data_IF_501203958258
#
_entry.id   IF_501203958258
#
_cell.length_a   1.000
_cell.length_b   1.000
_cell.length_c   1.000
_cell.angle_alpha   90.00
_cell.angle_beta   90.00
_cell.angle_gamma   90.00
#
_symmetry.space_group_name_H-M   'P 1'
#
loop_
_entity.id
_entity.type
_entity.pdbx_description
1 polymer ?
#
# COMPACT_ATOMS: atom_id res chain seq x y z
N UNK A 1 -40.14 -40.22 74.13
CA UNK A 1 -40.32 -39.08 73.19
C UNK A 1 -38.91 -38.17 72.95
N UNK A 2 -38.81 -38.56 71.23
CA UNK A 2 -37.39 -37.91 70.95
C UNK A 2 -36.10 -37.49 71.96
N UNK A 3 -35.31 -38.50 71.32
CA UNK A 3 -33.92 -38.38 71.97
C UNK A 3 -33.04 -38.09 70.81
N UNK A 4 -32.46 -36.66 70.83
CA UNK A 4 -31.55 -35.61 70.43
C UNK A 4 -30.22 -36.45 70.44
N UNK A 5 -29.98 -37.55 69.70
CA UNK A 5 -28.20 -37.49 69.26
C UNK A 5 -27.43 -36.69 68.55
N UNK A 6 -26.54 -35.81 69.32
CA UNK A 6 -25.60 -34.93 68.71
C UNK A 6 -24.57 -35.62 68.75
N UNK A 7 -24.07 -35.24 66.96
CA UNK A 7 -23.24 -35.94 66.08
C UNK A 7 -21.89 -34.70 66.32
N UNK A 8 -20.64 -35.67 67.32
CA UNK A 8 -19.80 -34.59 66.85
C UNK A 8 -19.01 -35.30 66.13
N UNK A 9 -18.46 -34.18 65.04
CA UNK A 9 -17.44 -34.57 63.92
C UNK A 9 -15.92 -34.02 64.43
N UNK A 10 -15.14 -35.48 64.59
CA UNK A 10 -13.58 -35.27 64.93
C UNK A 10 -13.48 -34.54 63.69
N UNK A 11 -12.82 -33.16 63.11
CA UNK A 11 -11.66 -32.91 62.19
C UNK A 11 -10.23 -33.43 62.38
N UNK A 12 -10.22 -34.30 61.75
CA UNK A 12 -8.72 -34.84 61.23
C UNK A 12 -8.20 -33.74 60.63
N UNK A 13 -6.99 -33.06 61.00
CA UNK A 13 -5.86 -32.17 59.69
C UNK A 13 -4.92 -33.13 59.90
N UNK A 14 -4.98 -33.48 58.71
CA UNK A 14 -3.90 -34.36 57.75
C UNK A 14 -2.98 -33.25 57.40
N UNK A 15 -1.99 -32.75 57.81
CA UNK A 15 -0.99 -31.51 56.90
C UNK A 15 -0.65 -32.68 55.65
N UNK A 16 -0.78 -32.77 54.42
CA UNK A 16 -0.19 -32.65 53.66
C UNK A 16 0.68 -31.60 53.14
N UNK A 17 2.31 -32.20 53.69
CA UNK A 17 3.64 -30.88 53.15
C UNK A 17 3.09 -31.67 51.12
N UNK A 18 2.66 -30.31 50.94
CA UNK A 18 2.81 -30.52 49.35
C UNK A 18 4.54 -30.04 48.62
N UNK A 19 5.06 -31.56 48.40
CA UNK A 19 6.27 -30.88 48.08
C UNK A 19 5.71 -30.41 46.62
N UNK A 20 6.50 -29.41 45.88
CA UNK A 20 6.64 -28.41 44.90
C UNK A 20 7.49 -29.25 44.24
N UNK A 21 6.68 -30.45 43.19
CA UNK A 21 7.98 -31.03 42.08
C UNK A 21 8.01 -29.86 40.94
N UNK A 22 9.16 -28.65 41.40
CA UNK A 22 9.42 -27.68 39.98
C UNK A 22 9.91 -29.13 38.76
N UNK A 23 9.19 -29.08 38.41
CA UNK A 23 8.89 -29.63 36.84
C UNK A 23 10.18 -28.96 36.04
N UNK A 24 11.09 -29.18 35.44
CA UNK A 24 11.74 -28.64 34.73
C UNK A 24 10.99 -28.42 33.33
N UNK A 25 10.88 -26.54 33.37
CA UNK A 25 10.34 -26.68 31.87
C UNK A 25 11.23 -27.17 30.87
N UNK A 26 10.84 -28.14 30.01
CA UNK A 26 11.78 -28.43 29.03
C UNK A 26 11.40 -27.41 27.77
N UNK A 27 12.22 -26.65 27.35
CA UNK A 27 12.83 -25.74 26.58
C UNK A 27 12.13 -26.93 25.00
N UNK A 28 11.13 -26.98 25.14
CA UNK A 28 10.69 -27.63 23.56
C UNK A 28 11.24 -26.86 22.45
N UNK A 29 12.92 -27.87 21.82
CA UNK A 29 13.23 -26.88 20.80
C UNK A 29 12.39 -27.09 19.42
N UNK A 30 12.01 -26.01 18.99
CA UNK A 30 11.53 -25.49 17.86
C UNK A 30 11.98 -26.39 16.89
N UNK A 31 10.74 -26.81 15.70
CA UNK A 31 11.12 -27.79 14.01
C UNK A 31 11.27 -26.49 13.75
N UNK A 32 11.95 -26.68 12.70
CA UNK A 32 12.25 -25.40 11.23
C UNK A 32 11.19 -25.32 10.63
N UNK A 33 9.77 -26.08 10.77
CA UNK A 33 8.21 -25.46 10.73
C UNK A 33 8.15 -24.27 11.69
N UNK A 34 8.38 -24.26 12.65
CA UNK A 34 7.50 -23.59 13.48
C UNK A 34 8.71 -21.98 13.64
N UNK A 35 10.19 -22.23 13.47
CA UNK A 35 10.65 -21.50 13.55
C UNK A 35 10.71 -20.38 12.34
N UNK A 36 10.27 -20.45 11.26
CA UNK A 36 10.56 -19.98 9.81
C UNK A 36 9.10 -19.44 9.95
N UNK A 37 8.08 -19.32 10.59
CA UNK A 37 6.39 -18.56 10.59
C UNK A 37 6.82 -17.36 10.95
N UNK A 38 6.11 -16.36 10.14
CA UNK A 38 5.95 -14.68 10.09
C UNK A 38 6.70 -14.19 9.17
N UNK A 39 6.66 -13.00 9.86
CA UNK A 39 7.50 -11.81 8.80
C UNK A 39 9.01 -12.07 8.53
N UNK A 40 9.79 -11.73 7.07
CA UNK A 40 11.44 -11.95 7.17
C UNK A 40 11.65 -10.75 6.70
N UNK A 41 12.49 -10.03 6.61
CA UNK A 41 13.12 -8.56 5.81
C UNK A 41 14.38 -8.88 5.91
N UNK A 42 15.23 -8.22 4.51
CA UNK A 42 16.67 -7.72 4.46
C UNK A 42 16.78 -6.58 4.97
N UNK A 43 17.85 -5.95 5.63
CA UNK A 43 18.35 -4.31 5.50
C UNK A 43 19.11 -3.62 3.87
N UNK A 44 19.04 -4.76 3.03
CA UNK A 44 19.73 -4.35 1.94
C UNK A 44 18.96 -4.14 0.68
N UNK A 45 18.31 -5.12 0.13
CA UNK A 45 17.71 -5.37 -1.10
C UNK A 45 16.44 -5.67 -1.18
N UNK A 46 15.53 -4.74 -0.24
CA UNK A 46 13.87 -4.96 0.00
C UNK A 46 13.18 -6.23 0.29
N UNK A 47 14.08 -7.52 -0.25
CA UNK A 47 13.18 -8.64 -0.38
C UNK A 47 12.69 -9.13 0.84
N UNK A 48 11.65 -9.92 1.14
CA UNK A 48 10.75 -10.10 2.45
C UNK A 48 9.89 -11.32 2.11
N UNK A 49 9.69 -12.09 2.94
CA UNK A 49 8.84 -13.41 2.94
C UNK A 49 7.82 -13.21 3.85
N UNK A 50 7.26 -13.75 3.88
CA UNK A 50 6.02 -14.11 5.11
C UNK A 50 5.32 -15.71 5.07
N UNK A 51 5.95 -16.33 5.97
CA UNK A 51 5.85 -17.65 6.13
C UNK A 51 4.27 -18.13 6.42
N UNK A 52 3.16 -19.57 6.25
CA UNK A 52 2.13 -19.75 7.02
C UNK A 52 1.86 -20.91 7.07
N UNK A 53 1.08 -20.81 8.39
CA UNK A 53 1.12 -22.79 8.57
C UNK A 53 0.61 -23.79 7.51
N UNK A 54 0.03 -23.15 6.54
CA UNK A 54 -0.38 -24.06 5.72
C UNK A 54 0.62 -24.38 4.92
N UNK A 55 1.93 -24.21 4.49
CA UNK A 55 2.99 -24.55 3.57
C UNK A 55 2.59 -23.08 2.70
N UNK A 56 2.01 -21.91 2.62
CA UNK A 56 1.97 -21.37 2.01
C UNK A 56 3.07 -19.99 2.20
N UNK A 57 3.72 -19.24 0.74
CA UNK A 57 4.48 -18.23 1.65
C UNK A 57 4.32 -16.95 0.32
N UNK A 58 4.22 -15.83 0.99
CA UNK A 58 3.93 -14.39 0.69
C UNK A 58 5.61 -13.71 0.53
N UNK A 59 6.18 -13.60 -1.17
CA UNK A 59 6.92 -13.53 -1.45
C UNK A 59 6.58 -11.94 -1.79
N UNK A 60 7.87 -10.42 -0.90
CA UNK A 60 7.23 -9.51 -0.89
C UNK A 60 7.16 -8.22 -1.91
N UNK A 61 7.90 -8.66 -2.96
CA UNK A 61 8.32 -8.32 -3.97
C UNK A 61 7.27 -8.99 -4.91
N UNK A 62 6.92 -9.98 -5.11
CA UNK A 62 5.83 -10.72 -6.11
C UNK A 62 6.63 -11.49 -7.12
N UNK A 63 6.09 -12.01 -8.43
CA UNK A 63 6.56 -12.46 -9.50
C UNK A 63 6.30 -11.78 -10.52
N UNK A 64 6.57 -12.24 -11.74
CA UNK A 64 6.29 -11.22 -12.92
C UNK A 64 6.34 -12.28 -14.03
N UNK A 65 5.81 -12.43 -14.94
CA UNK A 65 6.04 -12.98 -16.04
C UNK A 65 6.72 -12.31 -17.01
N UNK A 66 8.24 -12.79 -17.41
CA UNK A 66 9.30 -11.95 -17.38
C UNK A 66 8.93 -13.20 -19.39
N UNK A 67 9.13 -14.07 -19.80
CA UNK A 67 8.44 -14.47 -20.93
C UNK A 67 7.61 -13.61 -21.61
N UNK A 68 6.46 -13.31 -21.61
CA UNK A 68 5.70 -12.59 -21.90
C UNK A 68 6.29 -10.90 -22.09
N UNK A 69 6.73 -10.80 -20.96
CA UNK A 69 7.16 -9.21 -20.87
C UNK A 69 8.39 -9.12 -22.02
N UNK A 70 9.37 -9.99 -22.08
CA UNK A 70 10.19 -10.19 -23.23
C UNK A 70 8.98 -10.28 -24.84
N UNK A 71 8.13 -10.90 -24.99
CA UNK A 71 7.50 -11.13 -26.16
C UNK A 71 6.61 -10.01 -26.80
N UNK A 72 6.10 -8.77 -25.28
CA UNK A 72 6.09 -7.23 -25.77
C UNK A 72 6.52 -6.78 -26.66
N UNK A 73 7.48 -6.92 -27.08
CA UNK A 73 8.67 -6.52 -28.16
C UNK A 73 8.25 -5.73 -29.55
N UNK A 74 6.54 -6.04 -30.01
CA UNK A 74 5.81 -5.77 -31.22
C UNK A 74 4.77 -4.66 -30.75
N UNK A 75 4.73 -4.95 -28.94
CA UNK A 75 3.90 -3.52 -28.93
C UNK A 75 4.14 -2.40 -28.46
N UNK A 76 4.50 -1.32 -28.87
CA UNK A 76 5.47 -0.07 -28.74
C UNK A 76 5.34 0.39 -26.70
N UNK A 77 4.81 -0.69 -26.14
CA UNK A 77 4.76 -0.50 -24.69
C UNK A 77 5.21 -1.70 -23.92
N UNK A 78 6.13 -2.01 -23.65
CA UNK A 78 5.94 -3.45 -22.69
C UNK A 78 5.45 -3.17 -21.61
N UNK A 79 4.51 -4.27 -20.97
CA UNK A 79 3.88 -4.22 -19.68
C UNK A 79 4.31 -5.44 -18.59
N UNK A 80 4.66 -5.06 -17.13
CA UNK A 80 4.78 -5.86 -16.56
C UNK A 80 3.76 -6.57 -15.53
N UNK A 81 3.72 -7.76 -16.10
CA UNK A 81 2.33 -8.60 -16.03
C UNK A 81 2.39 -9.20 -15.01
N UNK A 82 1.96 -9.11 -13.49
CA UNK A 82 2.05 -9.73 -12.11
C UNK A 82 1.79 -10.58 -12.08
N UNK A 83 2.38 -11.94 -11.38
CA UNK A 83 1.74 -13.04 -10.91
C UNK A 83 1.52 -13.35 -9.51
N UNK A 84 1.00 -12.25 -9.18
CA UNK A 84 1.08 -12.11 -7.34
C UNK A 84 1.90 -12.37 -6.86
N UNK A 85 2.18 -12.88 -5.54
CA UNK A 85 2.86 -12.62 -4.06
C UNK A 85 3.05 -14.11 -3.47
N UNK A 86 1.68 -14.71 -3.36
CA UNK A 86 1.38 -15.71 -2.72
C UNK A 86 1.85 -17.09 -3.64
N UNK A 87 2.77 -18.18 -3.40
CA UNK A 87 3.61 -19.13 -3.85
C UNK A 87 3.63 -20.36 -2.57
N UNK A 88 4.32 -21.09 -2.63
CA UNK A 88 4.22 -22.65 -1.74
C UNK A 88 6.09 -22.58 -1.07
N UNK A 89 5.98 -22.77 0.10
CA UNK A 89 7.42 -23.31 0.43
C UNK A 89 7.60 -24.64 0.80
N UNK A 90 8.80 -25.13 0.65
CA UNK A 90 9.17 -26.12 1.88
C UNK A 90 10.53 -25.73 2.76
N UNK A 91 10.89 -26.70 3.59
CA UNK A 91 11.69 -26.16 4.78
C UNK A 91 12.19 -27.09 5.22
N UNK A 92 13.49 -27.18 5.63
CA UNK A 92 14.20 -28.49 6.40
C UNK A 92 15.11 -27.55 6.87
N UNK A 93 16.16 -28.70 8.35
CA UNK A 93 17.25 -27.67 8.82
C UNK A 93 18.20 -27.17 7.98
N UNK A 94 18.43 -27.25 6.49
CA UNK A 94 19.23 -27.05 5.83
C UNK A 94 18.93 -26.89 4.26
N UNK A 95 17.98 -26.53 4.00
CA UNK A 95 16.89 -26.10 2.67
C UNK A 95 15.87 -25.45 3.14
N UNK A 96 16.00 -24.18 2.38
CA UNK A 96 14.54 -23.34 2.02
C UNK A 96 14.42 -23.38 0.69
N UNK A 97 13.02 -23.70 0.22
CA UNK A 97 12.68 -24.00 -1.36
C UNK A 97 11.61 -23.21 -1.23
N UNK A 98 11.24 -21.92 -1.75
CA UNK A 98 10.07 -21.40 -2.82
C UNK A 98 9.77 -21.62 -3.86
N UNK A 99 8.43 -22.18 -4.42
CA UNK A 99 8.17 -22.19 -5.88
C UNK A 99 8.00 -20.78 -6.53
N UNK A 100 8.84 -20.90 -7.64
CA UNK A 100 8.85 -19.10 -8.10
C UNK A 100 7.85 -19.39 -9.43
N UNK A 101 6.85 -18.53 -8.89
CA UNK A 101 5.43 -18.49 -10.13
C UNK A 101 5.94 -18.12 -11.45
N UNK A 102 7.03 -17.55 -11.85
CA UNK A 102 7.95 -16.78 -13.13
C UNK A 102 8.05 -18.17 -14.16
N UNK A 103 8.78 -19.44 -13.56
CA UNK A 103 9.21 -20.09 -14.34
C UNK A 103 8.57 -21.53 -14.33
N UNK A 104 7.98 -21.95 -12.64
CA UNK A 104 7.64 -22.75 -12.39
C UNK A 104 8.77 -23.52 -11.79
N UNK A 105 9.47 -23.47 -11.49
CA UNK A 105 10.55 -24.59 -10.46
C UNK A 105 10.26 -23.80 -9.45
N UNK A 106 11.41 -24.63 -8.68
CA UNK A 106 11.47 -24.55 -6.76
C UNK A 106 12.92 -23.66 -6.92
N UNK A 107 12.98 -22.78 -6.69
CA UNK A 107 14.14 -21.78 -6.06
C UNK A 107 14.79 -22.65 -5.04
N UNK A 108 15.87 -23.29 -4.49
CA UNK A 108 16.59 -23.69 -3.41
C UNK A 108 17.64 -22.94 -3.16
N UNK A 109 17.23 -22.33 -1.53
CA UNK A 109 18.32 -21.81 -1.11
C UNK A 109 18.77 -22.89 0.41
N UNK A 110 20.29 -23.15 -0.33
CA UNK A 110 21.12 -23.43 1.63
C UNK A 110 20.33 -22.59 2.78
N UNK A 111 20.54 -23.44 4.20
CA UNK A 111 20.22 -22.45 4.86
C UNK A 111 21.35 -22.81 5.79
N UNK A 112 22.20 -21.74 6.30
CA UNK A 112 23.13 -21.65 7.15
C UNK A 112 22.87 -21.42 8.58
N UNK A 113 21.48 -20.67 8.65
CA UNK A 113 21.49 -20.69 10.39
C UNK A 113 20.03 -20.30 10.03
N UNK A 114 19.11 -20.88 11.23
CA UNK A 114 17.86 -21.13 11.43
C UNK A 114 17.43 -20.95 12.81
N UNK A 115 17.04 -19.62 13.34
CA UNK A 115 16.25 -19.49 14.84
C UNK A 115 15.37 -18.74 14.79
N UNK A 116 14.68 -18.31 15.68
CA UNK A 116 13.05 -17.79 15.97
C UNK A 116 13.26 -16.38 15.67
N UNK A 117 14.49 -15.47 15.12
CA UNK A 117 14.70 -14.54 14.74
C UNK A 117 15.25 -14.14 13.62
N UNK A 118 16.11 -14.85 13.27
CA UNK A 118 17.62 -14.93 12.19
C UNK A 118 17.34 -16.06 11.80
N UNK A 119 17.49 -15.74 9.99
CA UNK A 119 17.49 -16.67 9.04
C UNK A 119 18.56 -16.39 7.95
N UNK A 120 19.59 -17.05 7.40
CA UNK A 120 20.50 -16.97 6.96
C UNK A 120 20.48 -17.52 5.60
N UNK A 121 20.44 -17.75 4.53
CA UNK A 121 20.11 -18.45 3.47
C UNK A 121 21.22 -18.49 2.33
N UNK A 122 21.77 -18.90 1.44
CA UNK A 122 22.64 -18.66 0.17
C UNK A 122 21.85 -17.78 -0.97
N UNK A 123 21.49 -16.73 -1.65
CA UNK A 123 21.16 -16.40 -2.66
C UNK A 123 22.59 -15.50 -3.43
N UNK A 124 22.32 -15.72 -4.85
CA UNK A 124 23.64 -15.70 -5.52
C UNK A 124 24.91 -15.57 -5.27
N UNK A 125 25.33 -16.88 -4.80
CA UNK A 125 26.14 -16.94 -4.22
C UNK A 125 26.93 -16.26 -2.93
N UNK A 126 26.13 -15.61 -2.42
CA UNK A 126 26.24 -14.67 -1.29
C UNK A 126 25.65 -14.90 -0.19
N UNK A 127 25.95 -15.21 1.19
CA UNK A 127 24.73 -15.09 2.55
C UNK A 127 24.21 -14.00 2.87
N UNK A 128 22.97 -14.31 2.85
CA UNK A 128 21.96 -12.54 2.92
C UNK A 128 20.97 -13.54 4.41
N UNK A 129 21.60 -12.19 5.37
CA UNK A 129 20.62 -12.50 6.72
C UNK A 129 19.37 -11.80 6.58
N UNK A 130 18.25 -12.47 6.63
CA UNK A 130 17.05 -11.91 7.42
C UNK A 130 16.70 -11.93 8.70
N UNK A 131 15.70 -10.92 9.38
CA UNK A 131 15.66 -10.29 10.63
C UNK A 131 13.93 -10.67 10.58
N UNK A 132 13.56 -12.08 11.67
CA UNK A 132 12.21 -11.79 12.00
C UNK A 132 11.36 -10.16 12.21
N UNK A 133 10.21 -10.53 11.51
CA UNK A 133 9.93 -8.60 11.66
C UNK A 133 8.33 -8.26 13.05
N UNK A 134 8.38 -8.12 13.45
CA UNK A 134 7.33 -7.55 14.90
C UNK A 134 6.85 -6.83 14.84
N UNK A 135 5.40 -6.48 14.60
CA UNK A 135 4.77 -5.04 14.42
C UNK A 135 3.51 -4.90 15.36
N UNK A 136 3.84 -3.76 16.13
CA UNK A 136 2.63 -3.12 17.15
C UNK A 136 1.83 -2.14 15.93
N UNK A 137 0.83 -2.95 15.53
CA UNK A 137 -0.05 -2.65 14.64
C UNK A 137 -1.23 -1.44 15.40
N UNK A 138 -1.31 -1.75 16.73
CA UNK A 138 -2.29 -1.35 17.48
C UNK A 138 -2.62 0.21 17.68
N UNK A 139 -1.67 0.70 18.13
CA UNK A 139 -1.15 2.18 17.69
C UNK A 139 -1.62 3.30 16.17
N UNK A 140 -1.24 2.41 15.67
CA UNK A 140 -1.66 2.71 14.04
C UNK A 140 -2.80 2.98 13.91
N UNK A 141 -3.25 3.97 13.11
CA UNK A 141 -4.51 4.83 12.86
C UNK A 141 -5.13 3.68 11.63
N UNK A 142 -6.65 3.55 11.81
CA UNK A 142 -6.78 3.19 10.55
C UNK A 142 -7.22 4.00 9.70
N UNK A 143 -8.11 3.93 8.27
CA UNK A 143 -8.18 4.79 6.95
C UNK A 143 -9.09 4.20 6.22
N UNK A 144 -10.03 5.17 5.64
CA UNK A 144 -10.86 4.56 5.27
C UNK A 144 -10.66 4.70 3.43
N UNK A 145 -9.51 5.04 2.86
CA UNK A 145 -9.11 5.05 1.88
C UNK A 145 -7.54 4.95 1.29
N UNK A 146 -7.37 4.72 0.63
CA UNK A 146 -5.30 4.53 0.24
C UNK A 146 -5.46 4.91 -1.25
N UNK A 147 -4.76 5.92 -1.78
CA UNK A 147 -4.56 6.45 -3.04
C UNK A 147 -3.26 5.42 -3.06
N UNK A 148 -2.75 4.99 -4.37
CA UNK A 148 -1.13 5.06 -4.84
C UNK A 148 -1.85 5.43 -6.16
N UNK A 149 -0.24 6.32 -6.62
CA UNK A 149 0.04 7.05 -8.03
C UNK A 149 1.53 6.72 -8.39
N UNK A 150 1.51 6.17 -9.62
CA UNK A 150 3.21 5.59 -10.28
C UNK A 150 2.95 6.58 -11.58
N UNK A 151 4.31 7.32 -11.20
CA UNK A 151 4.84 8.23 -12.76
C UNK A 151 5.54 7.61 -13.60
N UNK A 152 5.66 7.97 -14.94
CA UNK A 152 6.79 7.28 -15.83
C UNK A 152 8.63 7.17 -15.44
N UNK A 153 9.34 6.12 -15.55
CA UNK A 153 10.53 6.17 -15.70
C UNK A 153 11.41 6.09 -16.91
N UNK A 154 12.91 5.61 -17.11
CA UNK A 154 12.92 5.66 -18.56
C UNK A 154 13.04 4.42 -19.27
N UNK A 155 12.18 2.90 -18.37
CA UNK A 155 12.31 1.95 -18.76
C UNK A 155 11.06 1.88 -19.15
N UNK A 156 10.10 0.48 -18.47
CA UNK A 156 8.59 0.24 -18.64
C UNK A 156 7.59 0.46 -17.61
N UNK A 157 7.91 1.10 -17.03
CA UNK A 157 7.16 1.61 -15.24
C UNK A 157 5.53 1.58 -15.54
N UNK A 158 4.99 0.58 -14.90
CA UNK A 158 3.67 1.21 -15.50
C UNK A 158 2.96 3.00 -15.23
N UNK A 159 2.37 3.44 -15.99
CA UNK A 159 2.09 4.94 -15.04
C UNK A 159 0.25 4.45 -14.73
N UNK A 160 0.04 4.26 -13.85
CA UNK A 160 -0.80 4.55 -13.17
C UNK A 160 -1.37 4.90 -11.90
N UNK A 161 -2.80 5.44 -11.55
CA UNK A 161 -3.47 5.99 -10.21
C UNK A 161 -4.61 4.81 -9.81
N UNK A 162 -4.60 4.44 -8.86
CA UNK A 162 -5.88 3.99 -8.19
C UNK A 162 -6.09 4.39 -6.69
N UNK A 163 -7.47 4.32 -6.13
CA UNK A 163 -8.17 4.56 -4.98
C UNK A 163 -9.03 3.67 -4.89
N UNK A 164 -8.25 2.93 -3.63
CA UNK A 164 -9.12 1.60 -2.70
C UNK A 164 -10.22 2.30 -1.85
N UNK A 165 -10.72 2.41 -1.48
CA UNK A 165 -12.29 2.98 -0.42
C UNK A 165 -12.51 1.27 0.37
N UNK A 166 -12.85 1.96 1.80
CA UNK A 166 -13.19 0.20 2.56
C UNK A 166 -14.58 -0.19 2.56
N UNK A 167 -15.52 0.54 2.10
CA UNK A 167 -16.50 0.03 1.46
C UNK A 167 -15.97 -1.19 0.03
N UNK A 168 -14.84 -1.10 -0.45
CA UNK A 168 -14.27 -2.02 -1.66
C UNK A 168 -14.57 -1.47 -2.91
N UNK A 169 -14.79 0.20 -3.54
CA UNK A 169 -15.14 0.64 -4.20
C UNK A 169 -13.81 1.20 -5.05
N UNK A 170 -13.62 0.88 -6.42
CA UNK A 170 -11.95 0.81 -6.63
C UNK A 170 -12.23 2.36 -7.84
N UNK A 171 -11.16 3.17 -7.73
CA UNK A 171 -11.45 3.85 -9.19
C UNK A 171 -9.96 3.44 -9.83
N UNK A 172 -9.77 3.31 -10.88
CA UNK A 172 -8.25 3.18 -12.08
C UNK A 172 -8.18 4.11 -12.86
N UNK A 173 -6.92 4.63 -13.18
CA UNK A 173 -6.58 5.12 -14.33
C UNK A 173 -5.02 4.80 -14.32
N UNK A 174 -5.22 4.15 -15.60
CA UNK A 174 -4.08 3.64 -16.24
C UNK A 174 -3.47 4.45 -18.02
N UNK A 175 -1.91 4.97 -17.88
CA UNK A 175 -1.92 5.73 -18.92
C UNK A 175 -0.64 4.68 -19.97
N UNK A 176 0.37 4.73 -19.52
CA UNK A 176 1.43 4.51 -20.44
C UNK A 176 2.02 2.68 -19.76
N UNK A 177 2.70 1.62 -20.27
CA UNK A 177 3.14 0.58 -19.98
C UNK A 177 2.55 -0.51 -19.13
N UNK A 178 0.98 -0.31 -19.16
CA UNK A 178 -0.20 -0.89 -18.68
C UNK A 178 -0.90 -1.73 -19.77
N UNK A 179 -1.97 -2.94 -18.97
CA UNK A 179 -2.72 -3.59 -20.31
C UNK A 179 -4.08 -3.38 -20.08
N UNK A 180 -4.84 -2.05 -19.39
CA UNK A 180 -5.85 -1.32 -18.79
C UNK A 180 -5.27 -0.27 -19.01
N UNK A 181 -5.70 0.87 -20.20
CA UNK A 181 -5.42 2.48 -20.51
C UNK A 181 -6.97 3.02 -20.79
N UNK A 182 -6.83 3.86 -19.89
CA UNK A 182 -7.86 4.96 -19.72
C UNK A 182 -8.33 4.36 -18.28
N UNK A 183 -9.94 4.95 -18.13
CA UNK A 183 -10.77 4.94 -16.87
C UNK A 183 -11.51 3.74 -16.46
N UNK A 184 -11.35 3.50 -15.26
CA UNK A 184 -12.14 2.17 -14.95
C UNK A 184 -12.87 2.50 -13.27
N UNK A 185 -13.61 1.34 -12.80
CA UNK A 185 -14.07 1.06 -11.38
C UNK A 185 -14.17 -0.39 -11.57
N UNK A 186 -13.67 -0.80 -10.12
CA UNK A 186 -14.13 -1.74 -9.65
C UNK A 186 -14.34 -2.32 -8.34
N UNK A 187 -14.80 -3.25 -7.73
CA UNK A 187 -14.74 -3.80 -6.77
C UNK A 187 -13.81 -4.75 -6.07
N UNK A 188 -13.66 -4.52 -4.19
CA UNK A 188 -13.02 -5.63 -3.34
C UNK A 188 -13.75 -5.92 -2.90
N UNK A 189 -13.54 -7.21 -2.34
CA UNK A 189 -13.84 -7.45 -0.92
C UNK A 189 -12.91 -6.76 0.68
N UNK A 190 -14.36 -6.35 1.51
CA UNK A 190 -13.65 -5.85 2.76
C UNK A 190 -12.52 -6.89 3.27
N UNK A 191 -12.65 -7.93 3.42
CA UNK A 191 -11.59 -8.91 3.66
C UNK A 191 -10.47 -8.19 3.03
N UNK A 192 -10.35 -8.03 1.61
CA UNK A 192 -8.77 -7.54 0.73
C UNK A 192 -8.52 -6.30 1.14
N UNK A 193 -9.59 -5.19 1.25
CA UNK A 193 -9.23 -4.13 1.47
C UNK A 193 -8.74 -4.00 3.11
N UNK A 194 -8.52 -4.85 4.23
CA UNK A 194 -8.52 -5.20 5.46
C UNK A 194 -6.87 -5.78 5.53
N UNK A 195 -6.79 -6.47 4.24
CA UNK A 195 -5.06 -6.99 4.08
C UNK A 195 -4.34 -5.86 3.88
N UNK A 196 -4.80 -4.81 2.77
CA UNK A 196 -4.25 -4.10 2.33
C UNK A 196 -4.08 -2.79 3.63
N UNK A 197 -5.07 -2.95 4.07
CA UNK A 197 -4.59 -1.81 5.53
C UNK A 197 -3.94 -2.68 6.61
N UNK A 198 -3.82 -3.77 6.44
CA UNK A 198 -2.96 -4.10 7.70
C UNK A 198 -0.96 -4.14 7.07
N UNK A 199 -1.37 -3.97 5.82
CA UNK A 199 0.24 -3.96 4.80
C UNK A 199 0.75 -2.20 5.37
N UNK A 200 -0.05 -1.56 5.02
CA UNK A 200 0.39 0.15 5.99
C UNK A 200 0.20 0.06 6.96
N UNK A 201 -0.20 -0.49 8.17
CA UNK A 201 0.03 -0.61 9.57
C UNK A 201 1.16 -0.92 10.28
N UNK A 202 1.44 -2.32 9.06
CA UNK A 202 2.66 -3.09 9.16
C UNK A 202 4.53 -2.00 9.06
N UNK A 203 3.89 -1.01 8.19
CA UNK A 203 5.11 -0.17 8.18
C UNK A 203 4.91 1.25 8.99
N UNK A 204 4.07 1.29 9.86
CA UNK A 204 3.83 1.94 10.61
C UNK A 204 4.05 3.58 10.18
N UNK A 205 2.84 3.91 9.13
CA UNK A 205 3.19 5.02 8.03
C UNK A 205 3.10 6.28 8.79
N UNK A 206 2.33 6.59 9.77
CA UNK A 206 2.69 7.50 10.55
C UNK A 206 3.72 8.22 10.32
N UNK A 207 5.20 7.60 11.30
CA UNK A 207 6.27 7.61 11.38
C UNK A 207 6.87 7.65 10.51
N UNK A 208 6.82 7.59 9.40
CA UNK A 208 7.33 7.79 7.90
C UNK A 208 7.40 9.22 7.79
N UNK A 209 8.65 9.73 6.74
CA UNK A 209 8.64 11.24 6.37
C UNK A 209 7.61 11.07 5.33
N UNK A 210 7.28 12.34 4.83
CA UNK A 210 6.57 12.32 3.84
C UNK A 210 7.56 12.08 2.36
N UNK A 211 8.69 12.20 2.17
CA UNK A 211 9.16 12.48 0.90
C UNK A 211 10.45 11.27 1.14
N UNK A 212 10.95 10.59 0.30
CA UNK A 212 11.83 9.93 0.03
C UNK A 212 12.35 10.10 -1.18
N UNK A 213 14.08 10.51 -1.26
CA UNK A 213 14.40 10.31 -2.97
C UNK A 213 15.97 9.82 -2.59
N UNK A 214 15.80 9.46 -3.98
CA UNK A 214 17.46 8.84 -4.89
C UNK A 214 18.43 9.69 -5.16
N UNK A 215 17.75 11.11 -5.64
CA UNK A 215 18.63 11.97 -6.83
C UNK A 215 19.00 11.15 -8.12
N UNK A 216 17.97 10.32 -8.79
CA UNK A 216 18.31 9.58 -9.69
C UNK A 216 17.20 10.32 -10.55
N UNK A 217 17.80 10.59 -12.22
CA UNK A 217 17.06 11.24 -12.90
C UNK A 217 15.93 10.09 -13.73
N UNK A 218 16.21 8.85 -13.40
CA UNK A 218 15.86 7.83 -14.65
C UNK A 218 14.31 7.07 -13.66
N UNK A 219 14.43 7.51 -12.56
CA UNK A 219 13.35 6.53 -11.63
C UNK A 219 12.65 6.92 -11.72
N UNK A 220 11.41 5.60 -10.99
CA UNK A 220 9.87 6.53 -11.11
C UNK A 220 9.98 6.73 -9.62
N UNK A 221 8.83 7.93 -9.69
CA UNK A 221 7.80 8.21 -8.35
C UNK A 221 7.05 7.47 -7.81
N UNK A 222 6.38 6.91 -6.69
CA UNK A 222 4.99 6.65 -5.90
C UNK A 222 5.09 7.63 -5.29
N UNK A 223 3.72 7.47 -5.28
CA UNK A 223 2.69 8.78 -4.48
C UNK A 223 2.01 7.69 -3.81
N UNK A 224 1.63 7.92 -2.00
CA UNK A 224 0.65 7.32 -1.85
C UNK A 224 -0.24 8.35 -0.64
N UNK A 225 -1.30 8.29 -0.61
CA UNK A 225 -2.36 9.10 -0.03
C UNK A 225 -3.44 8.17 1.22
N UNK A 226 -2.81 8.35 2.21
CA UNK A 226 -4.10 7.95 3.29
C UNK A 226 -5.12 8.32 3.43
N UNK A 227 -6.40 8.47 3.74
CA UNK A 227 -7.41 9.14 3.82
C UNK A 227 -8.19 8.38 4.83
N UNK A 228 -8.70 9.66 5.68
CA UNK A 228 -9.98 9.46 6.90
C UNK A 228 -11.06 10.34 6.95
N UNK A 229 -12.19 9.82 7.21
CA UNK A 229 -13.52 10.99 7.16
C UNK A 229 -13.29 11.71 6.05
N UNK A 230 -12.68 11.36 4.83
CA UNK A 230 -12.65 12.75 4.11
C UNK A 230 -11.53 13.48 3.63
N UNK A 231 -10.56 13.41 4.65
CA UNK A 231 -9.39 14.11 4.84
C UNK A 231 -8.22 13.51 5.01
N UNK A 232 -7.10 14.29 4.28
CA UNK A 232 -6.11 13.60 3.88
C UNK A 232 -5.11 13.10 5.47
N UNK A 233 -4.85 12.46 6.01
CA UNK A 233 -3.92 11.91 7.14
C UNK A 233 -2.74 11.62 6.95
N UNK A 234 -2.17 11.23 5.88
CA UNK A 234 -0.92 11.08 5.50
C UNK A 234 -0.76 10.89 4.13
N UNK A 235 0.68 11.73 3.62
CA UNK A 235 0.72 11.85 2.01
C UNK A 235 1.91 11.62 1.60
N UNK A 236 2.45 10.49 1.09
CA UNK A 236 4.49 10.13 1.20
C UNK A 236 4.38 9.67 -0.56
N UNK A 237 5.53 10.34 -0.61
CA UNK A 237 5.98 9.94 -1.87
C UNK A 237 7.63 9.78 -1.53
N UNK A 238 7.81 8.52 -2.58
CA UNK A 238 9.02 7.47 -2.56
C UNK A 238 9.40 7.56 -4.34
N UNK A 239 10.58 8.60 -4.64
CA UNK A 239 11.49 8.52 -5.66
C UNK A 239 12.80 7.57 -5.64
N UNK A 240 12.97 6.55 -6.39
CA UNK A 240 13.49 5.53 -6.43
C UNK A 240 13.21 4.30 -5.37
N UNK A 241 12.74 4.01 -4.96
CA UNK A 241 12.44 2.87 -3.69
C UNK A 241 13.61 3.34 -2.65
N UNK A 242 13.18 4.17 -2.22
CA UNK A 242 14.40 4.37 -0.79
C UNK A 242 13.63 4.36 0.41
N UNK A 243 12.10 4.48 0.37
CA UNK A 243 11.13 4.67 1.40
C UNK A 243 11.66 3.05 2.62
N UNK A 244 11.56 2.94 3.32
CA UNK A 244 11.60 1.30 4.62
C UNK A 244 10.62 0.41 3.74
N UNK A 245 11.44 -1.02 3.69
CA UNK A 245 10.89 -1.99 3.10
C UNK A 245 9.54 -2.11 2.69
N UNK A 246 8.76 -2.31 4.60
CA UNK A 246 7.69 -2.49 4.62
C UNK A 246 6.76 -1.79 3.64
N UNK A 247 6.98 -0.56 3.55
CA UNK A 247 6.26 0.01 3.01
C UNK A 247 5.79 0.44 1.44
N UNK A 248 7.09 0.11 0.84
CA UNK A 248 7.37 -0.78 -0.86
C UNK A 248 6.43 -1.82 -0.63
N UNK A 249 6.71 -3.13 0.47
CA UNK A 249 5.79 -3.67 0.69
C UNK A 249 3.87 -3.84 0.18
N UNK A 250 3.91 -2.63 1.45
CA UNK A 250 2.43 -2.17 1.09
C UNK A 250 1.98 -1.60 -0.37
N UNK A 251 2.99 -0.78 -1.18
CA UNK A 251 2.30 -0.15 -2.38
C UNK A 251 2.45 -1.10 -3.37
N UNK A 252 3.61 -1.64 -3.49
CA UNK A 252 3.97 -2.60 -4.79
C UNK A 252 2.58 -3.15 -5.43
N UNK A 253 2.35 -3.78 -4.67
CA UNK A 253 1.18 -5.30 -5.16
C UNK A 253 0.03 -3.81 -5.82
N UNK A 254 -0.18 -2.93 -5.26
CA UNK A 254 -1.62 -1.96 -5.72
C UNK A 254 -1.25 -1.27 -7.15
N UNK A 255 -0.06 -0.81 -7.71
CA UNK A 255 0.52 -0.99 -8.59
C UNK A 255 0.17 -1.66 -9.76
N UNK A 256 0.54 -3.03 -10.00
CA UNK A 256 -0.22 -4.06 -10.51
C UNK A 256 -1.55 -4.72 -10.15
N UNK A 257 -2.43 -3.96 -9.26
CA UNK A 257 -3.55 -4.34 -8.66
C UNK A 257 -4.55 -5.01 -9.43
N UNK A 258 -4.36 -3.78 -10.64
CA UNK A 258 -5.48 -3.80 -11.81
C UNK A 258 -5.62 -5.08 -12.77
N UNK A 259 -4.52 -5.51 -13.27
CA UNK A 259 -4.56 -6.74 -13.75
C UNK A 259 -5.37 -7.82 -13.40
N UNK A 260 -5.34 -8.14 -11.61
CA UNK A 260 -6.39 -8.85 -11.37
C UNK A 260 -8.12 -8.40 -10.99
N UNK A 261 -8.55 -7.34 -11.15
CA UNK A 261 -9.80 -6.90 -10.71
C UNK A 261 -10.59 -7.29 -12.51
N UNK A 262 -11.94 -6.96 -11.83
CA UNK A 262 -12.77 -6.94 -13.38
C UNK A 262 -13.30 -5.82 -12.87
N UNK A 263 -12.69 -4.97 -14.46
CA UNK A 263 -12.43 -3.89 -14.88
C UNK A 263 -13.76 -3.19 -15.32
N UNK A 264 -14.34 -2.35 -14.78
CA UNK A 264 -15.92 -1.68 -15.69
C UNK A 264 -14.98 -0.04 -16.28
N UNK A 265 -14.82 -0.05 -17.77
CA UNK A 265 -14.73 1.28 -18.08
C UNK A 265 -15.66 2.41 -17.38
N UNK A 266 -14.81 3.55 -16.90
CA UNK A 266 -16.51 4.48 -16.01
C UNK A 266 -15.59 5.89 -17.56
N UNK A 267 -16.61 6.04 -17.53
CA UNK A 267 -16.92 7.68 -18.94
C UNK A 267 -16.65 8.63 -17.60
N UNK A 268 -15.87 9.19 -17.13
CA UNK A 268 -15.43 10.56 -16.28
C UNK A 268 -15.47 12.04 -17.43
N UNK A 269 -15.56 12.80 -16.55
CA UNK A 269 -15.68 14.28 -17.08
C UNK A 269 -14.81 14.63 -18.15
N UNK A 270 -13.83 14.86 -19.16
CA UNK A 270 -13.02 15.02 -20.10
C UNK A 270 -12.10 15.83 -19.15
N UNK A 271 -12.16 16.76 -18.53
CA UNK A 271 -11.31 17.93 -17.91
C UNK A 271 -10.61 17.28 -16.90
N UNK A 272 -11.24 16.12 -16.12
CA UNK A 272 -10.59 15.31 -15.30
C UNK A 272 -9.62 14.16 -15.61
N UNK A 273 -9.43 13.71 -17.32
CA UNK A 273 -8.90 12.82 -17.46
C UNK A 273 -7.40 13.13 -17.49
N UNK A 274 -6.44 12.45 -16.81
CA UNK A 274 -5.03 13.03 -15.95
C UNK A 274 -4.02 12.87 -17.30
N UNK A 275 -3.75 12.69 -18.11
CA UNK A 275 -2.96 11.97 -19.10
C UNK A 275 -1.34 12.08 -18.72
N UNK A 276 -0.61 13.69 -17.65
CA UNK A 276 0.15 13.47 -17.09
C UNK A 276 -0.16 14.95 -16.40
N UNK A 277 -1.06 14.64 -15.24
CA UNK A 277 -1.27 15.99 -14.45
C UNK A 277 -0.16 16.44 -13.32
N UNK A 278 0.86 17.26 -13.18
CA UNK A 278 0.97 17.96 -12.14
C UNK A 278 0.47 18.77 -11.83
N UNK A 279 -0.31 19.35 -10.57
CA UNK A 279 -1.07 20.18 -10.52
C UNK A 279 -0.36 21.27 -9.42
N UNK A 280 0.04 22.47 -9.36
CA UNK A 280 0.44 23.18 -8.85
C UNK A 280 -0.71 24.37 -8.73
N UNK A 281 -1.01 24.68 -6.95
CA UNK A 281 -1.55 25.85 -6.22
C UNK A 281 -0.87 27.18 -6.65
N UNK A 282 -1.28 27.83 -7.56
CA UNK A 282 -0.10 29.54 -6.96
C UNK A 282 -1.15 30.26 -6.78
N UNK A 283 -0.21 31.12 -5.13
CA UNK A 283 -1.30 32.37 -4.83
C UNK A 283 -0.15 32.89 -4.56
N UNK A 284 -0.45 34.55 -4.09
CA UNK A 284 0.84 35.86 -4.00
C UNK A 284 1.85 34.80 -3.66
N UNK A 285 2.69 35.02 -3.49
CA UNK A 285 3.86 34.80 -2.69
C UNK A 285 4.91 33.19 -2.55
N UNK A 286 4.05 32.17 -3.48
CA UNK A 286 4.57 31.57 -3.08
C UNK A 286 3.63 30.34 -3.91
N UNK A 287 4.02 29.08 -3.87
CA UNK A 287 3.07 27.92 -4.33
C UNK A 287 3.18 26.20 -3.70
N UNK A 288 2.24 25.64 -3.87
CA UNK A 288 2.16 24.20 -3.59
C UNK A 288 2.02 23.47 -4.41
N UNK A 289 2.85 22.48 -4.74
CA UNK A 289 3.12 21.45 -5.92
C UNK A 289 1.91 20.07 -5.11
N UNK A 290 1.43 19.47 -5.36
CA UNK A 290 0.64 18.54 -5.50
C UNK A 290 1.48 16.90 -5.61
N UNK A 291 1.47 15.94 -5.19
CA UNK A 291 2.04 14.18 -5.23
C UNK A 291 1.13 13.97 -6.20
N UNK A 292 1.74 12.99 -6.91
CA UNK A 292 0.56 12.19 -8.15
C UNK A 292 -0.39 11.67 -7.46
N UNK A 293 -0.46 11.12 -6.15
CA UNK A 293 -1.61 10.42 -5.60
C UNK A 293 -2.68 11.69 -5.01
N UNK A 294 -2.31 12.55 -4.42
CA UNK A 294 -2.90 14.20 -4.25
C UNK A 294 -3.82 14.83 -4.92
N UNK A 295 -2.97 14.71 -6.97
CA UNK A 295 -3.12 15.20 -7.89
C UNK A 295 -4.41 14.49 -8.11
N UNK A 296 -4.18 12.71 -8.09
CA UNK A 296 -5.28 12.34 -8.55
C UNK A 296 -6.86 12.25 -7.62
N UNK A 297 -6.27 12.22 -6.23
CA UNK A 297 -7.82 12.37 -5.11
C UNK A 297 -8.57 13.67 -5.91
N UNK A 298 -7.96 14.84 -5.63
CA UNK A 298 -8.63 16.15 -6.13
C UNK A 298 -8.89 15.82 -7.92
N UNK A 299 -8.89 15.24 -8.69
CA UNK A 299 -9.24 15.00 -10.11
C UNK A 299 -10.81 14.17 -9.36
N UNK A 300 -10.81 12.83 -8.84
CA UNK A 300 -11.34 12.08 -8.10
C UNK A 300 -12.71 12.70 -7.81
N UNK A 301 -12.69 14.01 -7.11
CA UNK A 301 -13.13 14.80 -6.05
C UNK A 301 -14.00 15.85 -6.90
N UNK A 302 -13.19 16.55 -8.10
CA UNK A 302 -13.92 17.22 -9.20
C UNK A 302 -14.71 16.07 -10.10
N UNK A 303 -14.89 14.83 -10.76
CA UNK A 303 -15.31 14.12 -11.27
C UNK A 303 -16.63 13.98 -10.64
N UNK A 304 -16.73 13.80 -9.04
CA UNK A 304 -17.59 13.38 -8.72
C UNK A 304 -18.21 14.69 -8.20
N UNK A 305 -17.96 16.16 -8.73
CA UNK A 305 -18.30 16.99 -8.21
C UNK A 305 -19.54 17.92 -8.56
N UNK A 306 -20.43 18.72 -8.20
CA UNK A 306 -21.83 19.16 -8.47
C UNK A 306 -21.30 20.95 -9.49
N UNK A 307 -21.67 20.27 -10.91
CA UNK A 307 -21.75 21.43 -11.52
C UNK A 307 -22.43 22.41 -10.57
N UNK A 308 -22.33 23.48 -10.67
CA UNK A 308 -23.06 24.76 -9.94
C UNK A 308 -23.03 25.81 -10.71
N UNK A 309 -24.09 26.83 -10.57
CA UNK A 309 -23.71 28.41 -10.92
C UNK A 309 -23.89 29.54 -9.62
N UNK A 310 -22.43 29.48 -9.56
CA UNK A 310 -21.97 30.17 -8.31
C UNK A 310 -21.07 31.09 -8.35
N UNK A 311 -20.98 32.32 -8.05
CA UNK A 311 -19.50 33.20 -8.15
C UNK A 311 -18.92 32.96 -7.18
N UNK A 312 -17.34 32.63 -6.92
CA UNK A 312 -16.23 32.01 -6.63
C UNK A 312 -15.28 33.28 -6.14
N UNK A 313 -14.91 33.50 -5.25
CA UNK A 313 -13.54 34.27 -4.78
C UNK A 313 -12.61 33.54 -4.93
N UNK A 314 -11.97 34.20 -6.40
CA UNK A 314 -10.87 33.69 -6.89
C UNK A 314 -9.89 33.44 -6.30
N UNK A 315 -9.22 32.50 -4.98
CA UNK A 315 -8.30 32.81 -4.15
C UNK A 315 -6.79 31.73 -4.90
N UNK A 316 -7.33 31.35 -5.46
CA UNK A 316 -5.92 30.29 -5.88
C UNK A 316 -6.08 29.95 -7.16
N UNK A 317 -4.91 29.77 -8.13
CA UNK A 317 -5.21 29.34 -9.51
C UNK A 317 -4.03 28.35 -9.52
N UNK A 318 -4.92 27.44 -9.97
CA UNK A 318 -4.55 25.86 -10.22
C UNK A 318 -4.21 25.72 -11.44
N UNK A 319 -3.01 25.03 -11.99
CA UNK A 319 -2.51 24.81 -13.23
C UNK A 319 -2.66 23.25 -13.22
N UNK A 320 -3.02 22.80 -14.81
CA UNK A 320 -3.50 21.03 -14.94
C UNK A 320 -2.68 20.76 -16.19
N UNK A 321 -2.28 20.16 -16.34
CA UNK A 321 -2.10 19.80 -17.65
C UNK A 321 -2.93 19.17 -18.49
N UNK A 322 -3.58 19.55 -18.90
CA UNK A 322 -5.12 19.18 -19.81
C UNK A 322 -5.29 19.79 -20.96
N UNK A 323 -5.48 19.06 -22.19
CA UNK A 323 -4.95 19.64 -23.71
C UNK A 323 -6.70 20.73 -24.01
N UNK A 324 -7.92 20.33 -22.84
CA UNK A 324 -8.96 21.21 -23.37
C UNK A 324 -9.42 22.26 -21.85
N UNK A 325 -8.37 22.35 -20.74
CA UNK A 325 -7.97 23.34 -19.94
C UNK A 325 -7.50 24.61 -20.37
N UNK A 326 -7.64 26.00 -20.13
CA UNK A 326 -6.97 26.72 -20.11
C UNK A 326 -5.82 26.96 -18.76
N UNK A 327 -6.84 27.25 -18.00
CA UNK A 327 -6.41 27.33 -16.33
C UNK A 327 -7.51 27.11 -15.63
N UNK A 328 -7.36 26.61 -14.17
CA UNK A 328 -8.24 26.67 -13.12
C UNK A 328 -8.42 27.62 -11.94
N UNK A 329 -9.28 28.80 -11.38
CA UNK A 329 -9.74 29.54 -10.26
C UNK A 329 -10.10 28.21 -9.37
N UNK A 330 -10.11 29.17 -8.19
CA UNK A 330 -10.90 28.17 -7.11
C UNK A 330 -10.41 28.83 -5.36
N UNK A 331 -11.32 28.75 -4.73
CA UNK A 331 -11.30 29.19 -3.36
C UNK A 331 -11.12 27.85 -2.53
N UNK A 332 -10.76 26.63 -2.97
CA UNK A 332 -10.70 25.40 -2.25
C UNK A 332 -11.71 24.70 -2.20
N UNK A 333 -12.99 25.11 -2.65
CA UNK A 333 -13.94 24.30 -2.39
C UNK A 333 -14.98 24.05 -3.65
N UNK A 334 -14.73 25.29 -4.54
CA UNK A 334 -15.47 25.18 -5.93
C UNK A 334 -14.39 25.81 -7.03
N UNK A 335 -14.45 25.08 -7.93
CA UNK A 335 -13.16 25.11 -8.97
C UNK A 335 -14.04 25.41 -10.41
N UNK A 336 -13.77 26.25 -10.93
CA UNK A 336 -13.73 27.36 -12.14
C UNK A 336 -12.88 27.43 -12.93
N UNK A 337 -13.25 26.10 -13.42
CA UNK A 337 -12.57 25.57 -14.59
C UNK A 337 -12.79 26.16 -16.49
N UNK A 338 -11.82 27.16 -16.80
CA UNK A 338 -11.46 27.57 -17.88
C UNK A 338 -10.92 26.44 -19.29
N UNK A 339 -12.02 26.40 -20.08
CA UNK A 339 -11.88 25.61 -20.99
C UNK A 339 -11.22 26.64 -22.25
N UNK A 340 -10.49 26.08 -23.35
CA UNK A 340 -9.68 26.71 -24.19
C UNK A 340 -10.84 27.31 -25.40
N UNK A 341 -11.76 26.41 -25.42
CA UNK A 341 -13.18 27.53 -26.22
C UNK A 341 -13.62 28.94 -25.68
N UNK A 342 -13.12 29.25 -24.75
CA UNK A 342 -13.91 30.34 -23.69
C UNK A 342 -14.38 30.06 -23.09
N UNK A 343 -15.61 28.57 -23.27
CA UNK A 343 -16.77 28.48 -21.67
C UNK A 343 -15.83 27.92 -20.74
N UNK A 344 -16.51 27.84 -19.29
CA UNK A 344 -16.23 27.50 -17.99
C UNK A 344 -17.14 27.15 -17.43
N UNK A 345 -16.75 26.19 -16.48
CA UNK A 345 -17.70 25.39 -15.56
C UNK A 345 -17.17 25.49 -14.09
N UNK A 346 -18.31 25.54 -13.48
CA UNK A 346 -18.19 25.47 -11.84
C UNK A 346 -18.31 24.49 -11.26
N UNK A 347 -17.57 23.72 -10.47
CA UNK A 347 -17.95 22.63 -9.58
C UNK A 347 -17.53 22.67 -8.52
N UNK A 348 -18.69 22.24 -7.84
CA UNK A 348 -18.27 21.95 -6.08
C UNK A 348 -18.23 20.88 -5.64
N UNK A 349 -16.82 20.75 -5.42
CA UNK A 349 -16.32 19.01 -4.68
C UNK A 349 -16.98 19.12 -2.87
N UNK A 350 -17.95 19.68 -2.92
CA UNK A 350 -18.58 20.14 -0.99
C UNK A 350 -17.82 20.52 -0.46
N UNK A 351 -16.33 20.53 -0.33
CA UNK A 351 -15.66 21.03 0.89
C UNK A 351 -14.29 21.73 0.17
N UNK A 352 -13.71 22.62 1.30
CA UNK A 352 -12.38 22.77 0.74
C UNK A 352 -10.90 21.91 1.11
N UNK A 353 -10.64 21.43 0.19
CA UNK A 353 -9.28 20.96 -0.40
C UNK A 353 -8.72 21.12 0.56
N UNK A 354 -8.08 22.90 0.19
CA UNK A 354 -6.59 23.23 1.04
C UNK A 354 -6.78 23.07 2.32
N UNK A 355 -7.82 23.88 2.87
CA UNK A 355 -8.62 23.89 4.30
C UNK A 355 -8.27 22.10 4.85
N UNK A 356 -8.91 21.56 4.60
CA UNK A 356 -8.85 20.51 4.91
C UNK A 356 -8.30 19.94 4.99
N UNK A 357 -7.37 19.97 4.17
CA UNK A 357 -5.36 18.65 4.30
C UNK A 357 -4.42 19.87 4.66
N UNK A 358 -4.78 20.91 5.13
CA UNK A 358 -3.93 21.75 5.50
C UNK A 358 -2.76 22.44 5.09
N UNK A 359 -3.12 21.89 3.87
CA UNK A 359 -1.96 22.48 2.65
C UNK A 359 -2.19 24.05 2.71
N UNK A 360 -2.76 24.64 3.31
CA UNK A 360 -3.11 26.59 3.65
C UNK A 360 -2.24 26.71 4.49
N UNK A 361 -1.08 26.38 4.99
CA UNK A 361 -0.03 26.53 6.07
C UNK A 361 1.08 26.61 4.94
N UNK A 362 1.48 25.83 3.95
CA UNK A 362 2.46 25.76 2.99
C UNK A 362 2.00 26.89 1.54
N UNK A 363 0.97 27.64 1.35
CA UNK A 363 0.75 28.90 0.89
C UNK A 363 0.88 30.00 1.67
N UNK A 364 1.17 30.29 2.17
CA UNK A 364 1.49 32.05 3.04
C UNK A 364 2.90 31.82 3.80
N UNK A 365 3.94 30.78 3.22
CA UNK A 365 5.56 30.96 3.39
C UNK A 365 6.25 31.06 1.76
#
# INVERSE_FOLDING_TARGET
MKKIILFIIAALFVSCKKDRVIMPVQDKALTPKEMILGTWGTKYDKTGFQFFTNGACDFKLGFYDYERYKNDYKQKEKVFYSLGTLTKYSITKDSLKIYNLSDKKWDSYKVKKLSNDTLVINKNSSWVTFTKKYYDIKNVPDFDAVVVSSSGCFGSCPIVSMMISKDGCVSYIGSYHTSAKGNYTSKISMKDFNKIALRFKQADYMKLDNAYGAGTTDGGTVSVLLIKNGKIIKSIEDDGFNIPSEFIWAYSPLITMYQNLNLVPEKIPDFTNPEFVMAHFNVEGGGLELTGAEVYYLMYLLSKGKEVQHTIQEKYYLRLSNNLIDYVKTDGRYYKIYFRDSTFKVIDIGSDFLKQNKFSKSLTN
#
